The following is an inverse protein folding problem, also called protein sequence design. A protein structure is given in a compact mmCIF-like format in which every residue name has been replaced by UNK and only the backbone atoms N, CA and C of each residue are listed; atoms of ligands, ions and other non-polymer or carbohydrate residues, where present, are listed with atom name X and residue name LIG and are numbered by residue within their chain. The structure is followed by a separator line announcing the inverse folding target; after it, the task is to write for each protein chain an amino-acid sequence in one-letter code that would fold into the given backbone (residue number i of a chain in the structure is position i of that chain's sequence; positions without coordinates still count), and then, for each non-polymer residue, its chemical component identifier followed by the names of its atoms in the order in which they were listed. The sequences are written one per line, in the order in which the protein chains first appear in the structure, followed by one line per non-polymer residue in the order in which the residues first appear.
data_IF_867561782030
#
_entry.id   IF_867561782030
#
_cell.length_a   1.000
_cell.length_b   1.000
_cell.length_c   1.000
_cell.angle_alpha   90.00
_cell.angle_beta   90.00
_cell.angle_gamma   90.00
#
_symmetry.space_group_name_H-M   'P 1'
#
loop_
_entity.id
_entity.type
_entity.pdbx_description
1 polymer ?
#
# COMPACT_ATOMS: atom_id res chain seq x y z
N UNK A 1 17.59 -22.43 24.61
CA UNK A 1 18.59 -21.78 23.81
C UNK A 1 18.37 -22.23 22.56
N UNK A 2 18.13 -23.77 22.23
CA UNK A 2 18.14 -23.93 19.86
C UNK A 2 16.56 -23.69 19.70
N UNK A 3 15.38 -23.55 20.77
CA UNK A 3 14.17 -23.17 19.85
C UNK A 3 13.50 -21.87 19.66
N UNK A 4 15.10 -20.71 20.10
CA UNK A 4 14.78 -19.69 19.50
C UNK A 4 15.49 -19.16 18.37
N UNK A 5 16.22 -19.95 17.90
CA UNK A 5 17.13 -19.97 16.62
C UNK A 5 16.26 -20.51 15.46
N UNK A 6 15.75 -21.45 15.94
CA UNK A 6 14.46 -22.18 15.05
C UNK A 6 13.53 -21.52 14.67
N UNK A 7 12.63 -20.59 15.31
CA UNK A 7 11.91 -19.52 15.01
C UNK A 7 12.06 -18.74 14.70
N UNK A 8 13.23 -18.15 14.84
CA UNK A 8 13.81 -17.18 13.96
C UNK A 8 14.32 -17.33 12.31
N UNK A 9 15.15 -18.87 12.66
CA UNK A 9 15.15 -19.56 10.95
C UNK A 9 14.18 -19.90 10.01
N UNK A 10 13.38 -20.15 10.68
CA UNK A 10 11.56 -20.35 10.40
C UNK A 10 10.75 -19.05 10.04
N UNK A 11 11.08 -17.72 10.54
CA UNK A 11 10.85 -16.38 9.65
C UNK A 11 11.70 -16.11 8.58
N UNK A 12 13.19 -16.04 8.85
CA UNK A 12 13.69 -15.78 8.00
C UNK A 12 13.77 -16.30 6.50
N UNK A 13 13.57 -18.13 6.60
CA UNK A 13 13.14 -18.69 5.41
C UNK A 13 11.98 -18.64 4.74
N UNK A 14 10.71 -17.93 5.71
CA UNK A 14 9.12 -16.97 4.85
C UNK A 14 9.47 -15.97 4.20
N UNK A 15 10.60 -15.21 5.21
CA UNK A 15 10.72 -14.07 4.48
C UNK A 15 11.69 -13.65 2.95
N UNK A 16 12.48 -15.24 3.09
CA UNK A 16 13.36 -15.32 2.10
C UNK A 16 12.70 -15.97 0.64
N UNK A 17 11.55 -17.19 0.83
CA UNK A 17 10.78 -17.23 -0.76
C UNK A 17 9.38 -16.67 -1.34
N UNK A 18 9.54 -15.49 -1.79
CA UNK A 18 8.99 -15.69 -3.01
C UNK A 18 9.21 -16.16 -4.20
N UNK A 19 9.18 -17.21 -4.49
CA UNK A 19 9.95 -17.55 -5.66
C UNK A 19 8.61 -18.26 -6.59
N UNK A 20 7.61 -17.72 -6.46
CA UNK A 20 6.36 -18.08 -7.68
C UNK A 20 6.79 -16.99 -8.50
N UNK A 21 7.48 -17.13 -9.11
CA UNK A 21 7.90 -16.14 -10.78
C UNK A 21 6.57 -16.32 -11.62
N UNK A 22 4.86 -15.98 -11.67
CA UNK A 22 4.66 -15.98 -12.53
C UNK A 22 4.53 -15.09 -13.68
N UNK A 23 4.58 -16.08 -14.72
CA UNK A 23 5.12 -15.45 -16.56
C UNK A 23 3.19 -14.40 -16.52
N UNK A 24 3.92 -12.84 -17.26
CA UNK A 24 2.78 -12.44 -17.32
C UNK A 24 1.55 -13.03 -18.41
N UNK A 25 0.91 -13.27 -18.02
CA UNK A 25 -0.49 -13.76 -18.41
C UNK A 25 -1.27 -13.30 -19.07
N UNK A 26 -1.49 -11.85 -19.53
CA UNK A 26 -2.36 -10.87 -19.89
C UNK A 26 -1.18 -10.11 -21.13
N UNK A 27 -2.29 -10.03 -21.95
CA UNK A 27 -1.93 -8.65 -22.64
C UNK A 27 -2.02 -7.20 -22.66
N UNK A 28 -3.30 -7.16 -22.60
CA UNK A 28 -3.79 -6.30 -22.45
C UNK A 28 -4.58 -5.68 -21.09
N UNK A 29 -4.19 -3.92 -20.64
CA UNK A 29 -5.15 -3.45 -19.53
C UNK A 29 -5.59 -2.85 -19.71
N UNK A 30 -7.16 -2.61 -19.24
CA UNK A 30 -8.22 -1.50 -19.38
C UNK A 30 -8.76 -1.23 -18.28
N UNK A 31 -8.79 0.12 -18.11
CA UNK A 31 -9.87 0.84 -17.27
C UNK A 31 -11.49 0.97 -17.54
N UNK A 32 -11.68 0.57 -16.76
CA UNK A 32 -13.38 0.39 -16.97
C UNK A 32 -14.29 1.20 -16.04
N UNK A 33 -15.06 2.21 -16.13
CA UNK A 33 -15.86 2.32 -15.18
C UNK A 33 -17.33 1.82 -14.64
N UNK A 34 -17.44 1.38 -13.57
CA UNK A 34 -18.46 0.56 -13.44
C UNK A 34 -19.42 0.87 -13.13
N UNK A 35 -20.74 1.11 -14.49
CA UNK A 35 -21.78 1.68 -13.93
C UNK A 35 -23.10 0.55 -13.24
N UNK A 36 -22.49 0.11 -12.11
CA UNK A 36 -23.40 -0.97 -11.22
C UNK A 36 -23.61 -0.57 -10.17
N UNK A 37 -25.27 -0.91 -10.22
CA UNK A 37 -25.69 -0.29 -8.63
C UNK A 37 -25.07 -1.10 -7.52
N UNK A 38 -24.71 -1.07 -6.27
CA UNK A 38 -24.19 -1.49 -5.58
C UNK A 38 -25.49 -1.78 -4.07
N UNK A 39 -26.74 -2.41 -4.66
CA UNK A 39 -27.75 -2.24 -3.55
C UNK A 39 -26.61 -3.07 -2.08
N UNK A 40 -26.14 -1.84 -1.60
CA UNK A 40 -26.29 -2.03 -0.14
C UNK A 40 -27.49 -1.83 0.82
N UNK A 41 -27.61 -2.65 1.67
CA UNK A 41 -28.85 -2.77 2.57
C UNK A 41 -28.83 -1.58 3.49
N UNK A 42 -28.76 -0.37 3.59
CA UNK A 42 -28.19 0.43 4.61
C UNK A 42 -27.98 1.51 4.64
N UNK A 43 -26.80 2.22 3.65
CA UNK A 43 -26.89 3.68 3.25
C UNK A 43 -26.82 3.57 1.37
N UNK A 44 -27.03 4.65 0.94
CA UNK A 44 -27.54 5.05 -0.11
C UNK A 44 -26.38 6.33 -0.21
N UNK A 45 -25.44 5.40 -0.85
CA UNK A 45 -23.91 6.19 -1.40
C UNK A 45 -23.56 5.52 -2.67
N UNK A 46 -23.95 6.13 -3.98
CA UNK A 46 -23.75 5.23 -5.32
C UNK A 46 -21.98 5.25 -5.42
N UNK A 47 -21.40 4.18 -4.67
CA UNK A 47 -20.17 4.51 -5.16
C UNK A 47 -19.73 3.99 -6.39
N UNK A 48 -19.67 5.05 -7.33
CA UNK A 48 -18.83 4.66 -8.88
C UNK A 48 -17.66 4.48 -8.60
N UNK A 49 -17.45 2.80 -8.46
CA UNK A 49 -16.08 2.43 -8.57
C UNK A 49 -15.68 2.18 -9.80
N UNK A 50 -14.28 2.12 -9.93
CA UNK A 50 -13.83 2.10 -11.68
C UNK A 50 -12.52 1.03 -11.28
N UNK A 51 -12.94 -0.15 -12.16
CA UNK A 51 -12.62 -1.29 -12.33
C UNK A 51 -11.17 -1.49 -13.27
N UNK A 52 -10.13 -2.29 -12.44
CA UNK A 52 -9.45 -2.45 -13.85
C UNK A 52 -9.62 -4.32 -14.22
N UNK A 53 -9.53 -4.52 -15.59
CA UNK A 53 -9.66 -5.10 -16.44
C UNK A 53 -8.41 -5.54 -17.47
N UNK A 54 -7.70 -7.32 -16.46
CA UNK A 54 -6.90 -7.61 -17.46
C UNK A 54 -7.32 -8.89 -18.67
N UNK A 55 -7.31 -8.26 -19.94
CA UNK A 55 -8.09 -9.08 -20.53
C UNK A 55 -9.31 -8.90 -20.89
N UNK A 56 -9.89 -10.25 -20.55
CA UNK A 56 -11.28 -9.99 -19.90
C UNK A 56 -11.52 -10.57 -18.58
N UNK A 57 -10.62 -10.30 -18.00
CA UNK A 57 -10.84 -10.60 -16.72
C UNK A 57 -10.74 -9.67 -15.74
N UNK A 58 -11.86 -9.39 -14.81
CA UNK A 58 -11.48 -8.41 -13.60
C UNK A 58 -10.71 -8.81 -12.45
N UNK A 59 -9.71 -7.72 -12.06
CA UNK A 59 -9.01 -7.68 -11.69
C UNK A 59 -9.23 -7.50 -9.70
N UNK A 60 -8.91 -8.96 -8.93
CA UNK A 60 -9.33 -8.95 -7.90
C UNK A 60 -7.87 -9.11 -7.05
N UNK A 61 -8.58 -8.96 -5.62
CA UNK A 61 -8.07 -8.80 -4.60
C UNK A 61 -7.15 -10.29 -4.14
N UNK A 62 -5.97 -10.62 -3.21
CA UNK A 62 -6.07 -12.25 -2.75
C UNK A 62 -6.73 -12.71 -1.95
N UNK A 63 -7.82 -12.03 -1.67
CA UNK A 63 -9.20 -12.92 -0.68
C UNK A 63 -10.29 -12.91 -1.64
N UNK A 64 -10.20 -12.82 -3.02
CA UNK A 64 -10.89 -12.55 -4.10
C UNK A 64 -12.08 -11.64 -4.20
N UNK A 65 -12.03 -10.68 -3.68
CA UNK A 65 -12.48 -9.20 -3.41
C UNK A 65 -12.36 -8.72 -5.17
N UNK A 66 -13.39 -8.02 -5.40
CA UNK A 66 -13.11 -7.47 -6.97
C UNK A 66 -12.60 -5.75 -6.51
N UNK A 67 -11.56 -5.41 -7.31
CA UNK A 67 -11.11 -4.59 -6.93
C UNK A 67 -11.12 -3.17 -7.49
N UNK A 68 -12.20 -1.92 -6.38
CA UNK A 68 -12.55 -1.01 -7.39
C UNK A 68 -12.11 -0.11 -6.78
N UNK A 69 -11.64 0.97 -7.35
CA UNK A 69 -10.91 2.10 -7.14
C UNK A 69 -12.02 3.30 -6.91
N UNK A 70 -11.73 4.58 -6.50
CA UNK A 70 -12.63 5.37 -6.39
C UNK A 70 -12.23 6.72 -6.90
N UNK A 71 -10.82 6.74 -7.44
CA UNK A 71 -10.20 7.84 -8.22
C UNK A 71 -9.48 7.00 -9.30
N UNK A 72 -10.37 7.95 -10.64
CA UNK A 72 -9.85 7.00 -12.13
C UNK A 72 -8.32 7.54 -12.05
N UNK A 73 -7.51 8.40 -11.62
CA UNK A 73 -6.15 9.00 -11.81
C UNK A 73 -5.19 7.64 -10.70
N UNK A 74 -6.08 7.10 -9.62
CA UNK A 74 -5.41 6.17 -9.16
C UNK A 74 -5.72 4.65 -9.76
N UNK A 75 -6.91 4.62 -10.74
CA UNK A 75 -6.91 3.35 -11.51
C UNK A 75 -6.24 3.32 -12.63
N UNK A 76 -5.77 4.62 -13.10
CA UNK A 76 -4.63 4.75 -14.51
C UNK A 76 -3.70 4.44 -13.86
N UNK A 77 -2.99 4.89 -12.68
CA UNK A 77 -1.72 4.32 -12.25
C UNK A 77 -1.76 2.72 -11.93
N UNK A 78 -2.65 2.59 -11.29
CA UNK A 78 -2.41 0.52 -11.32
C UNK A 78 -2.41 0.09 -11.95
N UNK A 79 -3.42 0.42 -13.31
CA UNK A 79 -3.31 -0.11 -14.87
C UNK A 79 -1.59 0.21 -15.27
N UNK A 80 -1.18 0.85 -15.23
CA UNK A 80 -0.06 1.23 -15.59
C UNK A 80 1.12 0.27 -14.96
N UNK A 81 1.11 0.32 -13.89
CA UNK A 81 2.07 -0.92 -12.86
C UNK A 81 1.63 -2.05 -13.56
N UNK A 82 0.45 -2.49 -13.51
CA UNK A 82 0.31 -3.52 -14.23
C UNK A 82 0.59 -4.01 -16.39
N UNK A 83 0.74 -2.79 -16.49
CA UNK A 83 1.64 -2.81 -17.79
C UNK A 83 2.92 -3.14 -17.74
N UNK A 84 3.46 -2.02 -16.94
CA UNK A 84 5.07 -2.50 -16.87
C UNK A 84 5.47 -3.63 -16.78
N UNK A 85 4.78 -4.54 -16.43
CA UNK A 85 5.45 -5.49 -16.06
C UNK A 85 5.91 -6.19 -17.08
N UNK A 86 7.03 -6.82 -16.74
CA UNK A 86 8.00 -7.95 -18.26
C UNK A 86 7.10 -8.96 -18.15
N UNK A 87 8.17 -10.01 -18.23
CA UNK A 87 7.87 -11.51 -18.90
C UNK A 87 7.63 -12.49 -17.54
N UNK A 88 8.13 -11.85 -16.40
CA UNK A 88 7.13 -12.07 -15.18
C UNK A 88 6.66 -10.88 -14.25
N UNK A 89 5.63 -11.34 -13.90
CA UNK A 89 4.76 -10.68 -13.01
C UNK A 89 5.87 -10.35 -11.23
N UNK A 90 6.19 -9.19 -11.18
CA UNK A 90 7.24 -9.23 -9.68
C UNK A 90 6.46 -7.93 -8.95
N UNK A 91 5.95 -8.52 -7.71
CA UNK A 91 4.97 -8.11 -6.85
C UNK A 91 5.85 -7.34 -5.92
N UNK A 92 6.86 -7.00 -5.82
CA UNK A 92 8.12 -5.62 -5.53
C UNK A 92 7.60 -4.32 -6.35
N UNK A 93 7.34 -4.53 -7.11
CA UNK A 93 7.32 -3.35 -8.08
C UNK A 93 5.71 -2.31 -8.37
N UNK A 94 4.85 -3.19 -7.41
CA UNK A 94 3.76 -3.15 -7.82
C UNK A 94 3.47 -2.51 -6.73
N UNK A 95 3.20 -1.31 -5.83
CA UNK A 95 3.34 -1.12 -4.73
C UNK A 95 2.06 -0.60 -4.33
N UNK A 96 1.22 0.46 -5.97
CA UNK A 96 -0.14 0.59 -5.31
C UNK A 96 -0.98 -0.45 -5.51
N UNK A 97 -1.02 -1.40 -6.14
CA UNK A 97 -1.93 -2.32 -6.36
C UNK A 97 -1.77 -3.34 -5.01
N UNK A 98 -0.86 -3.41 -4.24
CA UNK A 98 -0.49 -4.18 -2.89
C UNK A 98 -1.05 -3.10 -1.63
N UNK A 99 -1.08 -1.71 -1.79
CA UNK A 99 -1.99 -1.35 -1.04
C UNK A 99 -3.16 -1.01 -0.98
N UNK A 100 -3.59 -0.86 -2.69
CA UNK A 100 -4.87 -0.77 -3.18
C UNK A 100 -5.68 -2.07 -2.57
N UNK A 101 -4.94 -3.36 -2.48
CA UNK A 101 -5.34 -4.96 -2.51
C UNK A 101 -5.95 -4.73 -0.86
N UNK A 102 -4.90 -4.54 -0.40
CA UNK A 102 -4.62 -4.50 1.33
C UNK A 102 -5.87 -3.82 1.96
N UNK A 103 -6.06 -2.25 1.53
CA UNK A 103 -7.04 -1.72 1.43
C UNK A 103 -8.52 -2.03 1.52
N UNK A 104 -8.73 -2.61 0.30
CA UNK A 104 -9.80 -3.52 0.50
C UNK A 104 -10.36 -4.83 0.77
N UNK A 105 -9.30 -5.48 1.37
CA UNK A 105 -9.03 -6.63 1.94
C UNK A 105 -9.42 -6.40 3.57
N UNK A 106 -9.05 -5.85 4.28
CA UNK A 106 -8.81 -4.88 5.28
C UNK A 106 -8.60 -6.32 6.13
N UNK A 107 -7.15 -7.18 6.24
CA UNK A 107 -7.26 -8.50 6.85
C UNK A 107 -7.27 -8.39 8.70
N UNK A 108 -6.77 -7.31 9.20
CA UNK A 108 -6.83 -7.04 10.56
C UNK A 108 -8.91 -6.13 10.75
N UNK A 109 -9.27 -6.44 9.98
CA UNK A 109 -10.93 -6.31 10.53
C UNK A 109 -11.03 -4.76 10.95
N UNK A 110 -9.75 -3.84 11.08
CA UNK A 110 -9.96 -2.05 12.01
C UNK A 110 -10.76 -1.53 11.56
N UNK A 111 -11.56 -0.57 12.38
CA UNK A 111 -12.50 0.35 12.07
C UNK A 111 -11.50 1.36 11.72
N UNK A 112 -12.07 2.63 10.80
CA UNK A 112 -11.54 4.02 10.73
C UNK A 112 -10.69 4.58 12.36
N UNK A 113 -11.66 4.38 13.28
CA UNK A 113 -11.36 4.95 14.47
C UNK A 113 -9.96 4.10 15.09
N UNK A 114 -9.88 2.82 14.95
CA UNK A 114 -9.19 2.06 15.60
C UNK A 114 -7.78 2.61 14.60
N UNK A 115 -7.89 2.43 13.50
CA UNK A 115 -6.43 2.86 12.49
C UNK A 115 -5.92 4.31 13.33
N UNK A 116 -6.77 5.47 13.25
CA UNK A 116 -6.58 6.61 14.22
C UNK A 116 -5.88 6.42 15.17
N UNK A 117 -6.17 5.54 16.32
CA UNK A 117 -5.69 5.12 17.32
C UNK A 117 -4.08 5.13 17.32
N UNK A 118 -4.28 3.83 16.29
CA UNK A 118 -3.14 3.00 16.03
C UNK A 118 -1.44 4.15 15.93
N UNK A 119 -2.37 5.19 14.56
CA UNK A 119 -1.33 6.28 14.33
C UNK A 119 -0.88 7.42 15.25
N UNK A 120 -1.88 7.50 16.36
CA UNK A 120 -1.99 8.27 17.16
C UNK A 120 -1.04 7.82 18.08
N UNK A 121 -0.79 6.41 18.77
CA UNK A 121 -0.06 5.67 19.55
C UNK A 121 1.34 6.03 19.14
N UNK A 122 1.72 6.10 17.82
CA UNK A 122 3.38 5.92 16.75
C UNK A 122 3.96 7.59 17.66
N UNK A 123 2.67 8.65 17.93
CA UNK A 123 3.44 9.54 18.03
C UNK A 123 4.55 9.95 19.12
N UNK A 124 4.21 9.19 20.33
CA UNK A 124 5.35 9.38 21.24
C UNK A 124 6.52 8.53 21.23
N UNK A 125 6.73 7.52 20.47
CA UNK A 125 7.73 7.10 19.44
C UNK A 125 8.17 7.55 18.19
N UNK A 126 8.07 8.62 17.90
CA UNK A 126 8.25 9.51 16.46
C UNK A 126 9.55 9.76 16.88
N UNK A 127 10.22 9.24 15.62
CA UNK A 127 12.03 9.62 15.11
C UNK A 127 12.37 11.44 15.32
N UNK A 128 11.33 11.98 14.74
CA UNK A 128 11.47 13.12 14.98
C UNK A 128 11.37 14.03 16.32
N UNK A 129 10.67 13.21 17.09
CA UNK A 129 11.12 13.51 18.58
C UNK A 129 11.67 13.65 19.70
N UNK A 130 12.38 12.22 18.55
CA UNK A 130 14.37 12.45 19.62
C UNK A 130 15.04 12.94 19.15
N UNK A 131 15.39 14.46 19.41
CA UNK A 131 16.75 15.02 18.94
C UNK A 131 17.75 14.61 19.85
N UNK A 132 18.78 14.21 19.28
CA UNK A 132 20.27 13.27 19.76
C UNK A 132 20.77 15.18 19.76
N UNK A 133 21.19 15.43 21.30
CA UNK A 133 22.08 16.46 21.54
C UNK A 133 23.69 16.40 21.10
N UNK A 134 24.09 15.08 21.29
CA UNK A 134 25.60 14.70 21.20
C UNK A 134 25.66 13.52 19.84
N UNK A 135 26.71 13.34 19.30
CA UNK A 135 27.89 14.28 18.86
C UNK A 135 27.22 15.37 17.53
N UNK A 136 28.05 16.27 17.96
CA UNK A 136 27.72 18.07 17.87
C UNK A 136 27.49 18.03 16.14
N UNK A 137 27.81 16.48 15.23
CA UNK A 137 27.74 16.73 13.90
C UNK A 137 26.40 15.92 13.79
N UNK A 138 25.56 15.18 14.64
CA UNK A 138 24.26 15.00 14.13
C UNK A 138 22.78 15.81 15.03
N UNK A 139 23.53 16.25 15.58
CA UNK A 139 22.75 17.54 16.22
C UNK A 139 22.27 19.01 15.36
N UNK A 140 23.34 19.28 14.29
CA UNK A 140 23.45 20.04 13.17
C UNK A 140 22.21 19.05 12.09
N UNK A 141 22.61 17.80 11.81
CA UNK A 141 21.91 17.61 10.85
C UNK A 141 20.45 17.45 11.37
N UNK A 142 20.16 17.01 12.14
CA UNK A 142 18.70 17.23 13.06
C UNK A 142 18.34 18.67 12.80
N UNK A 143 18.94 19.32 13.00
CA UNK A 143 18.46 20.80 12.78
C UNK A 143 18.70 21.88 11.82
N UNK A 144 19.00 20.89 10.89
CA UNK A 144 19.25 21.12 9.10
C UNK A 144 18.20 21.35 8.29
N UNK A 145 17.08 19.73 8.52
CA UNK A 145 16.19 19.07 8.19
C UNK A 145 15.04 20.64 8.33
N UNK A 146 15.37 21.83 9.13
CA UNK A 146 14.48 22.35 9.50
C UNK A 146 14.40 24.04 8.76
N UNK A 147 15.15 23.65 7.60
CA UNK A 147 15.94 25.01 7.27
C UNK A 147 14.59 24.98 5.31
N UNK A 148 13.49 24.82 5.44
CA UNK A 148 12.26 25.09 4.58
C UNK A 148 11.93 26.24 5.16
N UNK A 149 11.59 26.75 5.65
CA UNK A 149 10.46 27.80 6.25
C UNK A 149 11.08 28.99 7.02
N UNK A 150 11.66 29.69 6.28
CA UNK A 150 12.38 31.44 6.55
C UNK A 150 12.77 31.97 5.51
N UNK A 151 11.45 31.81 4.81
CA UNK A 151 11.71 33.17 3.76
C UNK A 151 11.40 34.69 4.61
N UNK A 152 12.64 35.28 5.23
CA UNK A 152 12.09 36.61 5.89
C UNK A 152 12.00 37.77 4.90
N UNK A 153 10.29 38.00 5.36
CA UNK A 153 10.27 39.61 5.26
C UNK A 153 9.87 40.56 6.45
N UNK A 154 10.65 41.19 6.71
CA UNK A 154 10.58 42.29 7.68
C UNK A 154 10.13 42.40 8.67
#
# INVERSE_FOLDING_TARGET
MFQWLVCFWLIYVSVQMDSTERKRWYKEVRVASSHEHVESMGQSSKSFGIEINLDQKKLRTPNGKLLLLPNPILAAAVAEEWQCQGEKIRRSEMHLTSLCSKATDNPEDLKPEDLVSKIVDFIPTDTVMFRVDEPEDLSRLSDEGEMGSTTGVV
#
